data_IF_728793399968
#
_entry.id   IF_728793399968
#
_cell.length_a   1.000
_cell.length_b   1.000
_cell.length_c   1.000
_cell.angle_alpha   90.00
_cell.angle_beta   90.00
_cell.angle_gamma   90.00
#
_symmetry.space_group_name_H-M   'P 1'
#
loop_
_entity.id
_entity.type
_entity.pdbx_description
1 polymer ?
#
# COMPACT_ATOMS: atom_id res chain seq x y z
N UNK A 1 -29.38 8.39 -0.24
CA UNK A 1 -28.28 7.91 0.51
C UNK A 1 -27.58 6.57 -0.19
N UNK A 2 -26.80 6.76 -1.56
CA UNK A 2 -26.47 5.93 -2.19
C UNK A 2 -24.91 4.75 -1.28
N UNK A 3 -24.77 4.14 -1.53
CA UNK A 3 -23.61 2.88 -0.81
C UNK A 3 -22.35 4.05 -1.04
N UNK A 4 -21.91 4.25 0.11
CA UNK A 4 -20.66 4.82 0.30
C UNK A 4 -19.82 3.83 -0.60
N UNK A 5 -19.20 4.37 -1.92
CA UNK A 5 -18.23 3.61 -2.49
C UNK A 5 -16.97 3.54 -1.88
N UNK A 6 -17.04 2.22 -1.20
CA UNK A 6 -15.78 1.37 -0.81
C UNK A 6 -15.28 0.79 -1.54
N UNK A 7 -14.29 1.43 -1.88
CA UNK A 7 -12.66 1.04 -2.63
C UNK A 7 -13.43 -0.22 -3.89
N UNK A 8 -13.56 0.45 -4.78
CA UNK A 8 -13.90 -1.11 -6.00
C UNK A 8 -12.01 -0.98 -6.40
N UNK A 9 -11.74 -1.93 -5.29
CA UNK A 9 -9.98 -2.75 -5.70
C UNK A 9 -10.72 -4.06 -6.00
N UNK A 10 -10.04 -4.65 -7.12
CA UNK A 10 -9.92 -6.01 -7.42
C UNK A 10 -9.03 -6.60 -7.07
N UNK A 11 -8.85 -8.11 -6.78
CA UNK A 11 -7.57 -8.46 -6.36
C UNK A 11 -7.08 -8.72 -7.87
N UNK A 12 -6.40 -8.54 -8.07
CA UNK A 12 -4.85 -9.30 -8.83
C UNK A 12 -5.11 -10.62 -9.20
N UNK A 13 -4.97 -10.87 -10.48
CA UNK A 13 -5.01 -12.63 -11.03
C UNK A 13 -3.56 -13.03 -10.32
N UNK A 14 -2.81 -12.34 -10.35
CA UNK A 14 -1.32 -12.93 -10.13
C UNK A 14 -0.81 -13.25 -8.84
N UNK A 15 -1.41 -12.84 -7.88
CA UNK A 15 -0.93 -12.26 -6.83
C UNK A 15 -2.68 -11.98 -5.80
N UNK A 16 -2.78 -13.03 -5.01
CA UNK A 16 -4.33 -13.13 -4.39
C UNK A 16 -4.37 -12.02 -3.16
N UNK A 17 -3.26 -11.66 -3.00
CA UNK A 17 -2.77 -10.73 -1.69
C UNK A 17 -2.17 -9.21 -2.38
N UNK A 18 -2.93 -9.38 -3.78
CA UNK A 18 -2.64 -7.99 -4.67
C UNK A 18 -3.88 -6.95 -4.82
N UNK A 19 -4.34 -5.82 -3.66
CA UNK A 19 -5.73 -5.21 -4.49
C UNK A 19 -5.18 -4.41 -5.14
N UNK A 20 -6.14 -4.03 -6.24
CA UNK A 20 -5.72 -2.77 -7.52
C UNK A 20 -6.84 -1.94 -7.30
N UNK A 21 -6.65 -0.95 -7.50
CA UNK A 21 -7.83 0.37 -7.96
C UNK A 21 -8.56 -0.45 -9.24
N UNK A 22 -10.02 -0.70 -9.42
CA UNK A 22 -10.44 -0.97 -10.52
C UNK A 22 -10.28 -0.01 -12.01
N UNK A 23 -10.42 -0.85 -13.08
CA UNK A 23 -10.08 0.20 -14.35
C UNK A 23 -11.11 1.40 -14.55
N UNK A 24 -10.08 2.35 -14.66
CA UNK A 24 -11.25 3.73 -15.08
C UNK A 24 -11.47 4.54 -13.24
N UNK A 25 -10.72 3.98 -12.45
CA UNK A 25 -10.93 4.61 -11.14
C UNK A 25 -10.18 5.96 -11.27
N UNK A 26 -10.63 6.97 -10.83
CA UNK A 26 -9.68 8.18 -10.99
C UNK A 26 -8.46 8.46 -9.99
N UNK A 27 -8.67 7.42 -9.10
CA UNK A 27 -7.14 7.44 -8.36
C UNK A 27 -6.28 6.03 -8.44
N UNK A 28 -5.57 5.73 -8.75
CA UNK A 28 -4.71 4.82 -8.89
C UNK A 28 -4.34 4.19 -7.33
N UNK A 29 -4.71 3.02 -6.73
CA UNK A 29 -4.23 2.14 -5.80
C UNK A 29 -3.83 1.03 -5.80
N UNK A 30 -2.54 0.38 -5.03
CA UNK A 30 -2.31 -0.42 -4.62
C UNK A 30 -2.26 -0.70 -2.98
N UNK A 31 -2.76 -1.94 -2.79
CA UNK A 31 -2.99 -2.54 -1.59
C UNK A 31 -1.90 -3.96 -1.62
N UNK A 32 -0.69 -4.44 -1.24
CA UNK A 32 -0.14 -5.43 -0.59
C UNK A 32 -0.57 -5.85 0.58
N UNK A 33 -0.86 -7.03 0.78
CA UNK A 33 -0.76 -7.32 2.52
C UNK A 33 0.34 -9.13 2.25
N UNK A 34 1.13 -8.70 3.50
CA UNK A 34 1.57 -10.01 4.27
C UNK A 34 1.10 -10.47 5.40
N UNK A 35 0.13 -11.49 5.45
CA UNK A 35 -0.38 -11.67 7.00
C UNK A 35 -0.71 -10.31 7.53
N UNK A 36 -0.51 -9.73 9.24
CA UNK A 36 -0.64 -8.38 9.21
C UNK A 36 0.00 -7.32 9.42
N UNK A 37 0.72 -7.15 8.19
CA UNK A 37 1.39 -6.28 7.19
C UNK A 37 0.86 -5.84 6.05
N UNK A 38 0.28 -4.72 6.01
CA UNK A 38 -0.46 -4.06 4.68
C UNK A 38 0.59 -2.82 4.06
N UNK A 39 1.21 -2.96 2.68
CA UNK A 39 2.01 -1.96 1.82
C UNK A 39 0.90 -1.28 0.99
N UNK A 40 0.31 0.09 1.22
CA UNK A 40 -0.28 1.03 0.84
C UNK A 40 0.22 1.68 -0.30
N UNK A 41 0.15 1.77 -2.00
CA UNK A 41 0.67 3.09 -2.89
C UNK A 41 -0.49 3.63 -3.68
N UNK A 42 -0.24 5.34 -3.30
CA UNK A 42 -1.42 5.77 -3.92
C UNK A 42 -0.57 6.97 -4.84
N UNK A 43 -0.99 7.51 -6.12
CA UNK A 43 -1.13 9.03 -6.70
C UNK A 43 -1.19 9.48 -5.81
N UNK A 44 -2.61 9.95 -5.17
CA UNK A 44 -2.95 10.97 -4.01
C UNK A 44 -2.46 10.95 -2.69
N UNK A 45 -1.96 11.54 -2.10
CA UNK A 45 -2.06 11.67 -0.88
C UNK A 45 -3.31 11.66 0.12
N UNK A 46 -4.51 12.77 -0.83
CA UNK A 46 -5.28 12.88 -0.04
C UNK A 46 -6.24 11.50 -0.15
N UNK A 47 -6.59 10.93 -1.03
CA UNK A 47 -6.95 9.78 -1.25
C UNK A 47 -6.36 8.39 -0.37
N UNK A 48 -5.33 8.30 -0.12
CA UNK A 48 -3.94 7.62 0.69
C UNK A 48 -4.57 7.50 2.05
N UNK A 49 -4.64 9.30 2.94
CA UNK A 49 -5.14 9.33 3.92
C UNK A 49 -6.71 8.88 4.43
N UNK A 50 -7.50 9.10 3.35
CA UNK A 50 -8.97 8.76 3.70
C UNK A 50 -8.85 6.97 3.81
N UNK A 51 -8.46 6.39 2.70
CA UNK A 51 -7.83 5.26 2.79
C UNK A 51 -7.83 4.68 4.46
N UNK A 52 -6.47 5.43 4.71
CA UNK A 52 -6.05 5.10 5.76
C UNK A 52 -7.05 5.21 6.71
N UNK A 53 -7.87 6.37 6.59
CA UNK A 53 -8.86 6.38 7.80
C UNK A 53 -10.02 5.00 7.89
N UNK A 54 -10.29 5.21 6.63
CA UNK A 54 -11.44 3.94 6.54
C UNK A 54 -10.26 2.91 7.23
N UNK A 55 -9.48 2.15 6.96
CA UNK A 55 -8.87 0.89 7.08
C UNK A 55 -8.61 1.31 9.38
N UNK A 56 -8.07 2.02 9.54
CA UNK A 56 -8.09 2.51 10.76
C UNK A 56 -8.98 2.61 12.07
N UNK A 57 -10.81 2.60 10.86
CA UNK A 57 -11.51 2.86 11.66
C UNK A 57 -12.19 1.43 11.78
N UNK A 58 -12.12 1.05 10.90
CA UNK A 58 -12.50 -0.82 10.72
C UNK A 58 -11.43 -1.95 11.17
N UNK A 59 -9.80 -1.69 11.85
CA UNK A 59 -8.96 -2.42 12.09
C UNK A 59 -8.01 -1.54 13.15
N UNK A 60 -7.31 -2.20 13.83
CA UNK A 60 -6.69 -1.69 14.54
C UNK A 60 -5.23 -2.35 14.01
N UNK A 61 -4.72 -0.82 13.44
CA UNK A 61 -3.42 -0.37 12.58
C UNK A 61 -2.53 0.94 13.42
N UNK A 62 -1.25 0.18 12.52
CA UNK A 62 -0.09 1.33 13.15
C UNK A 62 0.30 1.96 11.58
N UNK A 63 0.51 3.27 11.11
CA UNK A 63 0.52 3.45 9.75
C UNK A 63 2.01 4.30 10.24
N UNK A 64 3.06 3.33 9.37
CA UNK A 64 4.17 4.02 9.54
C UNK A 64 5.23 4.23 7.92
N UNK A 65 6.17 4.46 8.59
CA UNK A 65 7.31 4.99 7.18
C UNK A 65 7.45 3.55 5.83
N UNK A 66 6.98 3.32 4.76
CA UNK A 66 7.35 2.09 4.57
C UNK A 66 8.89 2.02 4.09
N UNK A 67 9.79 2.19 5.40
CA UNK A 67 11.09 2.05 4.72
C UNK A 67 11.30 0.37 4.58
N UNK A 68 10.72 -0.58 5.60
CA UNK A 68 10.86 -2.33 5.83
C UNK A 68 9.83 -2.83 5.35
N UNK A 69 9.42 -3.94 4.83
CA UNK A 69 8.17 -4.78 4.58
C UNK A 69 8.61 -5.92 4.04
N UNK A 70 8.00 -7.16 5.06
CA UNK A 70 8.59 -8.29 4.71
C UNK A 70 9.86 -8.81 4.94
N UNK A 71 10.92 -7.93 5.61
CA UNK A 71 12.10 -7.76 5.76
C UNK A 71 13.23 -7.22 4.11
N UNK A 72 12.26 -7.15 3.17
CA UNK A 72 12.67 -5.89 1.94
C UNK A 72 12.92 -4.26 3.08
N UNK A 73 14.12 -4.00 2.72
CA UNK A 73 14.20 -2.74 3.34
C UNK A 73 13.59 -1.99 1.59
N UNK A 74 13.32 -1.04 1.59
CA UNK A 74 12.73 0.14 0.43
C UNK A 74 12.99 1.78 0.93
N UNK A 75 14.06 1.94 -0.25
CA UNK A 75 14.99 3.19 -0.75
C UNK A 75 14.13 3.95 -1.59
N UNK A 76 13.80 5.10 -1.52
CA UNK A 76 13.07 5.96 -2.00
C UNK A 76 13.40 7.36 -2.52
N UNK A 77 14.24 7.61 -3.81
CA UNK A 77 14.36 8.97 -3.50
C UNK A 77 13.63 9.52 -4.75
N UNK A 78 12.96 10.31 -4.14
CA UNK A 78 11.88 11.38 -4.89
C UNK A 78 12.69 12.51 -5.75
N UNK A 79 13.70 12.85 -5.70
CA UNK A 79 14.28 13.92 -6.20
C UNK A 79 14.88 13.03 -7.74
N UNK A 80 15.10 11.80 -7.66
CA UNK A 80 15.67 11.27 -8.95
C UNK A 80 14.59 9.85 -9.45
N UNK A 81 13.43 10.50 -8.52
CA UNK A 81 12.40 9.40 -9.12
C UNK A 81 12.72 7.83 -8.98
N UNK A 82 13.54 7.11 -8.24
CA UNK A 82 13.93 5.83 -8.13
C UNK A 82 13.12 5.10 -6.67
N UNK A 83 13.12 3.81 -6.79
CA UNK A 83 12.84 2.96 -5.56
C UNK A 83 13.68 1.58 -6.22
N UNK A 84 14.69 1.73 -5.19
CA UNK A 84 15.27 0.59 -4.86
C UNK A 84 14.93 -0.33 -3.76
N UNK A 85 15.31 -1.60 -3.80
CA UNK A 85 15.01 -2.43 -2.67
C UNK A 85 16.33 -2.96 -2.43
N UNK A 86 16.39 -3.96 -1.18
CA UNK A 86 17.86 -4.50 -0.28
C UNK A 86 17.31 -4.76 0.63
N UNK A 87 18.23 -5.65 1.42
CA UNK A 87 18.22 -6.73 2.02
C UNK A 87 19.76 -6.82 2.98
N UNK A 88 19.60 -5.73 3.08
CA UNK A 88 21.48 -5.59 4.14
C UNK A 88 20.84 -5.99 5.63
N UNK A 89 19.86 -5.43 6.25
CA UNK A 89 19.62 -6.07 7.32
C UNK A 89 19.77 -7.61 7.71
N UNK A 90 19.54 -8.10 6.43
CA UNK A 90 19.59 -10.00 6.41
C UNK A 90 21.09 -10.26 6.25
N UNK A 91 22.02 -9.89 5.70
CA UNK A 91 23.23 -10.33 5.76
C UNK A 91 23.92 -9.52 7.17
N UNK A 92 23.79 -8.94 7.59
CA UNK A 92 24.43 -8.18 8.98
C UNK A 92 24.46 -8.73 10.07
N UNK A 93 23.68 -9.98 10.38
CA UNK A 93 22.77 -10.84 11.48
C UNK A 93 23.72 -12.17 11.25
#
# INVERSE_FOLDING_TARGET
>A
MGPSRALEQARAAADPCLYVSAPGAECRIILRLYVDDGLLCCLSLTVLKELVKKLDAEFEIIVGNPSNFVGLEIYRDRSKRTIAIGQKNYIRR
#
